data_IF_254956714226
#
_entry.id   IF_254956714226
#
_cell.length_a   1.000
_cell.length_b   1.000
_cell.length_c   1.000
_cell.angle_alpha   90.00
_cell.angle_beta   90.00
_cell.angle_gamma   90.00
#
_symmetry.space_group_name_H-M   'P 1'
#
loop_
_entity.id
_entity.type
_entity.pdbx_description
1 polymer ?
#
# COMPACT_ATOMS: atom_id res chain seq x y z
N UNK A 1 7.87 28.06 17.73
CA UNK A 1 8.41 26.37 16.78
C UNK A 1 7.21 26.06 16.43
N UNK A 2 6.36 25.99 15.50
CA UNK A 2 6.60 25.39 14.60
C UNK A 2 6.27 24.37 13.90
N UNK A 3 5.39 23.48 13.56
CA UNK A 3 4.69 22.91 13.00
C UNK A 3 3.90 21.60 13.72
N UNK A 4 2.60 22.29 13.39
CA UNK A 4 1.55 21.38 13.45
C UNK A 4 1.63 19.89 12.56
N UNK A 5 1.29 18.83 13.27
CA UNK A 5 0.93 17.67 12.03
C UNK A 5 0.56 16.91 13.16
N UNK A 6 -1.10 17.55 13.18
CA UNK A 6 -2.12 17.02 13.41
C UNK A 6 -2.62 15.68 12.64
N UNK A 7 -1.78 14.51 12.24
CA UNK A 7 -2.28 12.89 11.33
C UNK A 7 -2.90 12.35 12.42
N UNK A 8 -4.00 12.47 13.25
CA UNK A 8 -5.43 11.31 13.41
C UNK A 8 -5.22 10.47 12.57
N UNK A 9 -4.31 9.26 12.06
CA UNK A 9 -4.93 8.17 11.45
C UNK A 9 -5.31 7.50 12.31
N UNK A 10 -6.26 7.57 13.05
CA UNK A 10 -7.37 6.51 13.66
C UNK A 10 -7.91 5.57 13.15
N UNK A 11 -7.75 5.43 11.73
CA UNK A 11 -8.70 4.38 11.58
C UNK A 11 -8.06 2.86 11.17
N UNK A 12 -7.04 2.65 11.22
CA UNK A 12 -5.98 1.55 11.30
C UNK A 12 -5.99 1.08 11.97
N UNK A 13 -5.66 -0.42 12.61
CA UNK A 13 -5.55 -0.79 13.52
C UNK A 13 -4.08 -0.93 13.63
N UNK A 14 -3.30 -0.67 14.94
CA UNK A 14 -1.44 -0.84 14.74
C UNK A 14 -1.07 -1.79 14.54
N UNK A 15 -1.43 -3.11 15.06
CA UNK A 15 -1.46 -4.39 14.55
C UNK A 15 -0.96 -4.01 12.77
N UNK A 16 -1.74 -3.96 12.50
CA UNK A 16 -1.94 -4.00 10.43
C UNK A 16 -0.55 -2.53 9.90
N UNK A 17 -1.03 -1.27 10.67
CA UNK A 17 -0.01 -0.11 10.67
C UNK A 17 1.59 -1.07 10.61
N UNK A 18 1.70 -1.58 11.60
CA UNK A 18 3.32 -2.27 11.84
C UNK A 18 3.79 -3.43 10.81
N UNK A 19 2.23 -4.47 10.17
CA UNK A 19 2.49 -5.30 9.05
C UNK A 19 2.74 -4.23 7.56
N UNK A 20 1.99 -3.82 7.26
CA UNK A 20 2.15 -2.86 6.33
C UNK A 20 3.75 -2.23 6.03
N UNK A 21 3.98 -1.13 7.48
CA UNK A 21 5.34 -1.28 7.44
C UNK A 21 6.59 -1.95 7.08
N UNK A 22 6.54 -3.30 7.89
CA UNK A 22 7.19 -3.87 7.87
C UNK A 22 7.50 -4.80 6.50
N UNK A 23 6.03 -4.69 5.60
CA UNK A 23 6.39 -5.17 4.04
C UNK A 23 7.31 -4.14 3.52
N UNK A 24 6.49 -2.85 3.84
CA UNK A 24 7.52 -1.70 2.46
C UNK A 24 8.62 -1.77 3.18
N UNK A 25 9.06 -1.79 4.30
CA UNK A 25 10.84 -2.70 4.47
C UNK A 25 11.44 -3.38 4.04
N UNK A 26 10.61 -4.44 3.67
CA UNK A 26 10.96 -5.62 3.01
C UNK A 26 11.09 -5.32 1.44
N UNK A 27 10.56 -4.53 0.95
CA UNK A 27 10.32 -4.29 -0.62
C UNK A 27 11.33 -3.20 -0.94
N UNK A 28 11.64 -2.10 0.04
CA UNK A 28 12.56 -0.54 -0.33
C UNK A 28 13.63 -1.31 0.66
N UNK A 29 14.09 -2.03 -0.17
CA UNK A 29 16.01 -2.77 0.00
C UNK A 29 16.87 -1.44 0.22
N UNK A 30 16.34 -0.43 -0.74
CA UNK A 30 17.83 0.83 -0.56
C UNK A 30 17.35 1.48 0.87
N UNK A 31 16.33 1.33 1.04
CA UNK A 31 16.55 1.85 2.66
C UNK A 31 16.10 3.92 2.21
N UNK A 32 15.27 4.07 1.02
CA UNK A 32 14.59 5.25 0.17
C UNK A 32 13.48 5.89 1.07
N UNK A 33 12.62 5.06 1.46
CA UNK A 33 11.38 5.77 2.19
C UNK A 33 10.60 5.89 0.94
N UNK A 34 10.49 5.09 -0.07
CA UNK A 34 10.02 5.13 -1.24
C UNK A 34 9.97 3.72 -2.21
N UNK A 35 9.23 3.10 -2.33
CA UNK A 35 9.19 1.61 -3.27
C UNK A 35 9.09 2.14 -4.47
N UNK A 36 10.25 1.76 -6.02
CA UNK A 36 10.24 1.96 -6.65
C UNK A 36 9.61 0.52 -7.23
N UNK A 37 9.87 0.48 -8.78
CA UNK A 37 9.60 -0.42 -9.59
C UNK A 37 10.43 -1.45 -10.24
N UNK A 38 11.63 -1.01 -9.66
CA UNK A 38 12.72 -2.29 -9.57
C UNK A 38 12.50 -2.44 -8.84
N UNK A 39 12.52 -2.41 -7.50
CA UNK A 39 12.45 -3.19 -6.00
C UNK A 39 11.35 -4.19 -5.62
N UNK A 40 10.23 -3.84 -6.21
CA UNK A 40 8.84 -4.67 -6.62
C UNK A 40 9.19 -5.74 -7.27
N UNK A 41 9.58 -5.37 -8.58
CA UNK A 41 10.52 -6.84 -9.36
C UNK A 41 11.10 -6.87 -8.67
N UNK A 42 12.22 -6.81 -7.48
CA UNK A 42 13.21 -7.76 -7.17
C UNK A 42 12.52 -8.55 -5.88
N UNK A 43 11.22 -8.12 -5.41
CA UNK A 43 10.61 -8.84 -4.33
C UNK A 43 10.08 -9.81 -5.36
N UNK A 44 9.52 -9.76 -6.07
CA UNK A 44 8.22 -10.29 -6.70
C UNK A 44 9.37 -11.86 -7.32
N UNK A 45 10.26 -11.76 -8.32
CA UNK A 45 11.54 -12.43 -8.95
C UNK A 45 10.54 -13.12 -9.76
N UNK A 46 9.33 -13.00 -10.32
CA UNK A 46 8.45 -13.90 -10.98
C UNK A 46 8.65 -13.67 -12.19
N UNK A 47 7.86 -14.06 -13.58
CA UNK A 47 7.76 -14.07 -14.65
C UNK A 47 6.31 -12.67 -14.45
N UNK A 48 5.42 -12.90 -13.39
CA UNK A 48 4.67 -12.11 -13.06
C UNK A 48 4.64 -10.71 -12.12
N UNK A 49 6.29 -10.23 -12.08
CA UNK A 49 6.55 -9.51 -11.33
C UNK A 49 6.60 -8.07 -11.51
N UNK A 50 6.56 -7.91 -13.22
CA UNK A 50 6.17 -6.30 -13.81
C UNK A 50 4.05 -6.41 -13.92
N UNK A 51 3.42 -7.19 -13.79
CA UNK A 51 2.53 -7.28 -13.88
C UNK A 51 1.72 -7.16 -11.81
N UNK A 52 2.74 -7.69 -11.79
CA UNK A 52 1.90 -7.43 -10.00
C UNK A 52 2.49 -5.95 -9.16
N UNK A 53 4.03 -5.46 -10.07
CA UNK A 53 4.30 -3.76 -10.01
C UNK A 53 3.63 -3.12 -10.64
N UNK A 54 2.83 -3.40 -11.70
CA UNK A 54 1.83 -2.16 -12.55
C UNK A 54 0.85 -2.17 -11.57
N UNK A 55 0.35 -3.42 -11.41
CA UNK A 55 -1.18 -3.43 -10.31
C UNK A 55 -1.04 -2.82 -9.20
N UNK A 56 0.34 -2.85 -8.37
CA UNK A 56 0.36 -2.56 -7.09
C UNK A 56 0.32 -1.03 -6.91
N UNK A 57 1.13 -0.15 -8.05
CA UNK A 57 1.58 1.08 -8.45
C UNK A 57 0.13 1.55 -8.25
N UNK A 58 -0.38 0.90 -9.77
CA UNK A 58 -1.89 1.63 -10.27
C UNK A 58 -2.93 1.51 -8.69
N UNK A 59 -2.63 1.09 -7.91
CA UNK A 59 -3.87 0.95 -6.71
C UNK A 59 -3.06 2.13 -5.33
N UNK A 60 -1.87 1.96 -5.40
CA UNK A 60 -1.20 2.57 -4.34
C UNK A 60 -0.32 4.14 -4.73
N UNK A 61 -0.08 4.34 -6.14
CA UNK A 61 0.56 5.64 -6.46
C UNK A 61 -0.28 6.45 -6.50
N UNK A 62 -0.80 7.16 -5.95
CA UNK A 62 -1.78 7.88 -6.09
C UNK A 62 -1.70 9.45 -7.11
N UNK A 63 -0.45 9.75 -6.65
CA UNK A 63 -0.32 11.06 -7.45
C UNK A 63 0.68 10.54 -8.68
N UNK A 64 0.83 9.11 -9.20
CA UNK A 64 1.42 9.12 -10.53
C UNK A 64 2.90 9.32 -10.77
N UNK A 65 3.87 9.74 -9.61
CA UNK A 65 5.10 9.64 -9.43
C UNK A 65 5.59 8.93 -10.08
N UNK A 66 5.39 7.35 -9.99
CA UNK A 66 6.18 6.14 -10.15
C UNK A 66 6.95 6.15 -8.98
N UNK A 67 6.44 6.67 -8.02
CA UNK A 67 7.35 5.37 -6.82
C UNK A 67 6.18 5.95 -5.56
N UNK A 68 6.20 4.81 -4.60
CA UNK A 68 5.06 4.42 -3.60
C UNK A 68 6.11 4.97 -2.49
N UNK A 69 5.10 6.23 -2.03
CA UNK A 69 5.71 6.82 -0.57
C UNK A 69 5.21 5.90 0.87
N UNK A 70 6.03 6.18 1.89
CA UNK A 70 5.56 5.39 2.88
C UNK A 70 3.93 6.26 3.43
N UNK A 71 3.93 7.15 3.11
CA UNK A 71 2.44 8.05 3.35
C UNK A 71 2.21 7.62 2.49
N UNK A 72 1.53 7.46 1.51
CA UNK A 72 0.32 6.79 0.31
C UNK A 72 0.31 4.93 0.67
N UNK A 73 1.68 4.28 0.78
CA UNK A 73 1.39 3.00 1.24
C UNK A 73 0.37 3.06 2.41
N UNK A 74 0.60 3.58 3.66
CA UNK A 74 -0.39 4.15 5.06
C UNK A 74 -2.11 3.83 4.60
N UNK A 75 -1.81 5.60 3.78
CA UNK A 75 -2.94 5.80 3.05
C UNK A 75 -4.05 4.70 2.41
N UNK A 76 -3.37 3.83 1.54
CA UNK A 76 -4.16 2.82 0.64
C UNK A 76 -4.65 1.90 2.10
N UNK A 77 -4.22 1.53 3.10
CA UNK A 77 -4.36 0.52 3.84
C UNK A 77 -5.30 1.41 4.70
N UNK A 78 -5.23 2.25 4.52
CA UNK A 78 -6.95 2.66 5.02
C UNK A 78 -7.76 3.59 4.61
N UNK A 79 -7.78 3.53 3.33
CA UNK A 79 -9.01 3.56 2.42
C UNK A 79 -9.35 2.02 2.15
N UNK A 80 -8.78 0.95 2.43
CA UNK A 80 -9.24 -0.28 1.90
C UNK A 80 -10.08 -0.69 3.63
N UNK A 81 -9.31 -0.03 4.64
CA UNK A 81 -10.57 -0.16 5.84
C UNK A 81 -12.03 0.26 5.70
N UNK A 82 -12.03 1.85 5.35
CA UNK A 82 -12.97 2.52 5.07
C UNK A 82 -13.88 2.49 3.67
N UNK A 83 -13.42 1.18 3.42
CA UNK A 83 -13.98 1.04 1.43
C UNK A 83 -14.87 -0.25 2.52
N UNK A 84 -14.79 -0.63 3.72
CA UNK A 84 -15.76 -1.96 4.08
C UNK A 84 -14.80 -3.38 4.40
N UNK A 85 -13.34 -2.84 4.57
CA UNK A 85 -12.55 -4.36 4.65
C UNK A 85 -12.60 -4.63 6.16
N UNK A 86 -12.32 -5.79 6.44
CA UNK A 86 -12.07 -5.83 8.01
C UNK A 86 -10.62 -5.98 8.02
N UNK A 87 -10.73 -6.16 10.03
CA UNK A 87 -8.82 -6.14 10.11
C UNK A 87 -8.66 -7.21 9.58
N UNK A 88 -9.73 -8.33 10.07
CA UNK A 88 -8.83 -9.84 9.59
C UNK A 88 -8.04 -9.73 7.68
N UNK A 89 -9.21 -9.38 6.97
CA UNK A 89 -9.52 -9.33 5.79
C UNK A 89 -8.01 -8.63 5.38
N UNK A 90 -7.87 -7.40 5.89
CA UNK A 90 -6.21 -6.60 5.63
C UNK A 90 -5.09 -7.81 6.02
N UNK A 91 -5.52 -7.96 7.33
CA UNK A 91 -4.18 -8.78 7.71
C UNK A 91 -3.85 -10.25 7.15
N UNK A 92 -4.83 -10.76 6.30
CA UNK A 92 -4.14 -12.06 5.80
C UNK A 92 -3.78 -11.77 4.06
N UNK A 93 -4.43 -10.49 3.76
CA UNK A 93 -3.57 -10.03 2.26
C UNK A 93 -2.29 -9.34 2.81
N UNK A 94 -2.15 -8.84 4.12
CA UNK A 94 -0.70 -8.09 4.07
C UNK A 94 -0.01 -9.41 4.64
N UNK A 95 0.00 -10.50 5.39
CA UNK A 95 0.61 -11.61 5.58
C UNK A 95 0.61 -12.24 4.17
N UNK A 96 -0.08 -12.43 2.76
CA UNK A 96 0.11 -13.27 2.13
C UNK A 96 1.27 -12.38 1.05
N UNK A 97 1.00 -10.98 1.16
CA UNK A 97 2.28 -10.14 0.29
C UNK A 97 3.62 -10.58 0.90
N UNK A 98 3.67 -10.58 1.91
CA UNK A 98 4.72 -10.64 3.17
C UNK A 98 5.36 -12.06 2.69
N UNK A 99 4.39 -13.25 2.40
CA UNK A 99 5.01 -14.55 2.06
C UNK A 99 5.11 -14.23 0.59
N UNK A 100 5.34 -13.21 -0.90
CA UNK A 100 5.42 -13.29 -1.71
C UNK A 100 4.83 -13.50 -2.75
N UNK A 101 3.27 -13.56 -2.34
CA UNK A 101 2.40 -14.36 -2.89
C UNK A 101 2.08 -12.54 -4.25
N UNK A 102 1.27 -13.06 -4.97
CA UNK A 102 0.80 -12.07 -5.92
C UNK A 102 0.10 -10.59 -5.46
N UNK A 103 0.25 -9.22 -5.76
CA UNK A 103 -0.67 -8.40 -5.31
C UNK A 103 -2.22 -8.55 -5.93
N UNK A 104 -2.84 -8.42 -4.69
CA UNK A 104 -4.18 -8.15 -4.86
C UNK A 104 -5.04 -7.20 -5.05
N UNK A 105 -5.60 -6.90 -6.09
CA UNK A 105 -6.77 -5.31 -6.42
C UNK A 105 -7.91 -5.57 -5.85
N UNK A 106 -7.33 -4.44 -4.84
CA UNK A 106 -8.99 -3.94 -3.86
C UNK A 106 -10.12 -3.27 -4.50
N UNK A 107 -11.20 -4.10 -5.33
CA UNK A 107 -11.88 -3.12 -6.29
C UNK A 107 -12.63 -2.43 -5.49
N UNK A 108 -12.86 -2.56 -4.41
CA UNK A 108 -13.80 -1.76 -3.92
C UNK A 108 -13.29 -0.21 -3.15
N UNK A 109 -11.93 -0.25 -3.14
CA UNK A 109 -11.32 1.25 -2.90
C UNK A 109 -10.81 1.82 -4.38
N UNK A 110 -10.34 1.29 -5.45
CA UNK A 110 -10.72 1.76 -6.42
C UNK A 110 -12.36 2.46 -6.89
N UNK A 111 -12.81 1.89 -6.89
CA UNK A 111 -14.66 2.42 -6.57
C UNK A 111 -14.52 3.38 -5.90
N UNK A 112 -14.13 3.43 -4.23
CA UNK A 112 -14.13 4.31 -3.26
C UNK A 112 -13.51 5.61 -3.43
N UNK A 113 -12.21 5.50 -4.27
CA UNK A 113 -11.02 6.73 -4.94
C UNK A 113 -11.56 7.28 -6.12
N UNK A 114 -12.23 6.14 -6.96
CA UNK A 114 -13.09 7.01 -7.92
C UNK A 114 -14.13 7.49 -7.81
N UNK A 115 -14.92 7.44 -6.98
CA UNK A 115 -15.84 8.16 -6.33
C UNK A 115 -16.22 9.69 -5.27
N UNK A 116 -14.77 9.54 -4.97
CA UNK A 116 -14.52 10.94 -3.75
C UNK A 116 -14.05 11.84 -5.40
N UNK A 117 -13.20 11.48 -6.36
CA UNK A 117 -12.82 12.03 -7.49
C UNK A 117 -13.50 12.67 -7.76
N UNK A 118 -14.68 12.45 -8.03
CA UNK A 118 -16.37 12.60 -8.87
C UNK A 118 -17.46 13.93 -8.09
N UNK A 119 -16.51 14.36 -6.87
CA UNK A 119 -17.21 15.43 -6.57
C UNK A 119 -16.36 17.28 -6.44
#
# INVERSE_FOLDING_TARGET
MGCGAQKNSTGLNEKLRARALEIFRRIDINNSGSIDKDETQKFWKTNFAKVNTQALFNAVDFDKSGQISEDEWMAFWEIVKKSGYTDKEISEELDNLMEGKAWVQFKKVDEFVKRDQLR
#
